data_IF_486454654344
#
_entry.id   IF_486454654344
#
_cell.length_a   1.000
_cell.length_b   1.000
_cell.length_c   1.000
_cell.angle_alpha   90.00
_cell.angle_beta   90.00
_cell.angle_gamma   90.00
#
_symmetry.space_group_name_H-M   'P 1'
#
loop_
_entity.id
_entity.type
_entity.pdbx_description
1 polymer ?
#
# COMPACT_ATOMS: atom_id res chain seq x y z
N UNK A 1 -10.68 -25.75 -4.39
CA UNK A 1 -11.40 -24.80 -4.56
C UNK A 1 -11.83 -24.28 -3.58
N UNK A 2 -11.66 -23.89 -2.52
CA UNK A 2 -12.05 -22.91 -1.92
C UNK A 2 -10.81 -22.47 -1.61
N UNK A 3 -9.73 -22.82 -1.98
CA UNK A 3 -8.32 -22.06 -1.74
C UNK A 3 -7.98 -20.79 -2.41
N UNK A 4 -8.52 -20.46 -3.90
CA UNK A 4 -8.85 -18.85 -4.77
C UNK A 4 -9.17 -18.45 -3.35
N UNK A 5 -10.75 -18.31 -3.15
CA UNK A 5 -11.58 -17.53 -2.64
C UNK A 5 -10.95 -16.84 -0.85
N UNK A 6 -10.13 -18.10 -0.18
CA UNK A 6 -9.46 -17.59 0.83
C UNK A 6 -8.20 -16.82 0.83
N UNK A 7 -7.55 -16.99 -0.49
CA UNK A 7 -6.23 -16.35 -0.73
C UNK A 7 -6.25 -15.04 -1.14
N UNK A 8 -7.61 -14.53 -2.08
CA UNK A 8 -8.51 -13.56 -1.67
C UNK A 8 -9.26 -13.22 -0.84
N UNK A 9 -9.69 -13.61 -0.17
CA UNK A 9 -10.01 -12.85 1.38
C UNK A 9 -8.44 -12.73 2.10
N UNK A 10 -7.31 -13.46 2.39
CA UNK A 10 -6.44 -12.78 2.74
C UNK A 10 -5.89 -11.73 2.10
N UNK A 11 -5.33 -12.02 0.70
CA UNK A 11 -4.99 -10.73 -0.05
C UNK A 11 -5.60 -9.48 0.45
N UNK A 12 -7.13 -9.50 0.37
CA UNK A 12 -7.72 -7.98 0.73
C UNK A 12 -7.69 -7.63 1.99
N UNK A 13 -7.03 -8.46 3.34
CA UNK A 13 -7.05 -7.63 4.39
C UNK A 13 -5.77 -7.54 4.54
N UNK A 14 -4.98 -7.94 3.96
CA UNK A 14 -3.55 -7.59 3.62
C UNK A 14 -3.45 -6.18 3.14
N UNK A 15 -4.17 -5.99 2.20
CA UNK A 15 -4.60 -4.73 1.46
C UNK A 15 -5.12 -3.76 2.09
N UNK A 16 -5.94 -3.78 2.98
CA UNK A 16 -6.23 -3.45 3.70
C UNK A 16 -5.75 -2.39 4.60
N UNK A 17 -4.95 -3.47 5.75
CA UNK A 17 -3.90 -2.65 6.49
C UNK A 17 -3.12 -1.69 5.80
N UNK A 18 -2.36 -2.67 4.59
CA UNK A 18 -1.41 -1.33 3.84
C UNK A 18 -2.21 0.02 3.89
N UNK A 19 -3.44 -0.07 3.39
CA UNK A 19 -3.92 1.40 3.03
C UNK A 19 -4.10 1.79 4.11
N UNK A 20 -4.49 1.55 5.30
CA UNK A 20 -4.22 1.90 6.45
C UNK A 20 -3.47 2.87 7.11
N UNK A 21 -2.35 1.90 6.85
CA UNK A 21 -0.94 2.60 7.42
C UNK A 21 -0.34 3.57 6.53
N UNK A 22 -0.97 3.66 5.44
CA UNK A 22 -0.13 4.23 3.67
C UNK A 22 -1.11 5.67 4.73
N UNK A 23 -2.38 5.71 4.85
CA UNK A 23 -3.17 6.95 4.77
C UNK A 23 -2.14 7.53 6.48
N UNK A 24 -2.10 6.66 7.39
CA UNK A 24 -1.78 7.15 8.27
C UNK A 24 -0.47 7.87 8.30
N UNK A 25 0.80 7.42 7.52
CA UNK A 25 2.04 8.24 6.75
C UNK A 25 1.98 9.71 6.65
N UNK A 26 0.77 9.46 5.38
CA UNK A 26 0.26 10.40 4.86
C UNK A 26 -0.20 11.58 5.48
N UNK A 27 -1.09 11.61 6.63
CA UNK A 27 -1.38 12.39 7.72
C UNK A 27 -0.40 12.88 8.57
N UNK A 28 0.75 11.84 8.81
CA UNK A 28 2.24 12.39 9.73
C UNK A 28 3.04 13.19 9.06
N UNK A 29 3.02 12.78 7.48
CA UNK A 29 3.97 13.79 6.98
C UNK A 29 3.40 15.48 6.36
N UNK A 30 1.67 15.05 6.75
CA UNK A 30 1.16 16.73 6.43
C UNK A 30 1.98 17.57 7.62
N UNK A 31 1.87 16.76 8.71
CA UNK A 31 1.55 17.29 10.08
C UNK A 31 3.45 17.95 10.29
N UNK A 32 4.63 16.83 9.90
CA UNK A 32 5.56 17.07 9.56
C UNK A 32 6.13 18.27 8.67
N UNK A 33 5.30 18.30 7.83
CA UNK A 33 5.78 19.34 6.93
C UNK A 33 5.03 20.76 6.79
N UNK A 34 4.50 20.57 7.97
CA UNK A 34 3.47 22.19 8.92
C UNK A 34 4.69 22.39 9.46
N UNK A 35 4.91 21.31 10.71
CA UNK A 35 6.41 21.70 11.57
C UNK A 35 7.50 22.40 11.09
N UNK A 36 7.80 21.95 9.77
CA UNK A 36 9.01 22.51 9.08
C UNK A 36 8.77 24.06 8.68
N UNK A 37 7.79 24.24 8.14
CA UNK A 37 7.12 25.40 7.63
C UNK A 37 6.99 26.64 8.78
N UNK A 38 6.27 26.01 10.26
CA UNK A 38 6.57 27.05 11.06
C UNK A 38 8.10 27.64 11.65
N UNK A 39 8.47 26.84 11.84
CA UNK A 39 9.88 26.75 12.36
C UNK A 39 11.51 26.91 10.70
N UNK A 40 10.51 27.71 9.36
CA UNK A 40 11.28 27.66 8.18
C UNK A 40 12.30 28.72 8.74
N UNK A 41 12.43 29.99 9.54
CA UNK A 41 13.19 31.13 9.34
C UNK A 41 14.27 30.18 10.62
N UNK A 42 14.36 29.16 11.37
CA UNK A 42 15.13 29.24 12.60
C UNK A 42 16.49 28.41 11.91
N UNK A 43 17.08 28.90 11.58
CA UNK A 43 18.71 28.64 11.00
C UNK A 43 19.01 27.09 11.48
N UNK A 44 18.90 27.17 12.74
CA UNK A 44 19.62 26.25 14.11
C UNK A 44 18.57 24.99 13.83
N UNK A 45 17.04 24.92 13.71
CA UNK A 45 16.57 24.09 14.10
C UNK A 45 16.99 22.68 13.93
N UNK A 46 16.94 22.14 14.81
CA UNK A 46 17.21 20.64 15.18
C UNK A 46 15.85 19.93 15.03
N UNK A 47 14.75 20.36 15.28
CA UNK A 47 13.10 19.99 14.93
C UNK A 47 12.80 19.61 13.36
N UNK A 48 13.38 20.74 12.53
CA UNK A 48 13.18 21.07 10.79
C UNK A 48 13.77 19.41 10.44
N UNK A 49 15.27 19.62 11.12
CA UNK A 49 16.43 18.07 10.59
C UNK A 49 14.88 17.17 11.01
N UNK A 50 15.12 16.58 12.27
CA UNK A 50 14.25 15.43 12.75
C UNK A 50 12.98 15.33 11.93
N UNK A 51 11.85 16.56 11.48
CA UNK A 51 10.68 16.50 10.56
C UNK A 51 11.10 15.99 9.41
N UNK A 52 12.75 16.58 8.54
CA UNK A 52 12.93 16.22 7.20
C UNK A 52 13.41 14.68 7.56
N UNK A 53 14.09 13.84 8.07
CA UNK A 53 14.34 12.45 8.59
C UNK A 53 13.35 11.69 8.75
N UNK A 54 12.23 11.95 9.02
CA UNK A 54 10.80 11.34 9.51
C UNK A 54 10.16 11.53 7.95
N UNK A 55 9.92 12.44 7.55
CA UNK A 55 9.56 12.35 6.01
C UNK A 55 10.16 11.81 4.82
N UNK A 56 11.55 11.54 5.14
CA UNK A 56 12.20 10.40 4.05
C UNK A 56 11.65 9.33 4.08
N UNK A 57 12.08 8.58 5.75
CA UNK A 57 11.36 7.53 6.32
C UNK A 57 9.80 7.28 5.97
N UNK A 58 9.48 8.29 5.85
CA UNK A 58 8.00 7.55 5.59
C UNK A 58 7.16 7.87 3.90
N UNK A 59 8.53 8.11 3.21
CA UNK A 59 8.48 8.37 1.85
C UNK A 59 8.74 7.04 1.55
N UNK A 60 10.23 6.24 1.81
CA UNK A 60 10.69 5.41 1.23
C UNK A 60 9.32 4.10 2.15
N UNK A 61 8.66 4.02 2.88
CA UNK A 61 7.66 3.37 3.56
C UNK A 61 6.42 3.31 2.99
N UNK A 62 6.42 4.36 2.12
CA UNK A 62 4.96 4.69 1.17
C UNK A 62 5.58 3.79 0.35
N UNK A 63 6.62 4.03 -0.63
CA UNK A 63 7.09 3.39 -1.88
C UNK A 63 7.06 1.79 -1.35
N UNK A 64 7.35 1.22 -0.86
CA UNK A 64 7.36 -0.05 -0.27
C UNK A 64 5.60 -0.74 0.10
N UNK A 65 4.78 0.07 0.20
CA UNK A 65 3.65 0.19 0.28
C UNK A 65 2.77 -0.06 -0.86
N UNK A 66 3.42 0.92 -1.68
CA UNK A 66 2.70 1.06 -2.81
C UNK A 66 2.63 -0.22 -3.84
N UNK A 67 4.36 -0.53 -4.06
CA UNK A 67 4.87 -1.74 -4.72
C UNK A 67 3.76 -3.16 -3.83
N UNK A 68 3.62 -3.22 -2.81
CA UNK A 68 3.28 -4.41 -2.01
C UNK A 68 1.44 -4.17 -2.64
N UNK A 69 1.14 -3.25 -2.69
CA UNK A 69 -0.35 -2.98 -3.33
C UNK A 69 -0.74 -3.21 -4.62
N UNK A 70 0.28 -3.30 -5.64
CA UNK A 70 0.68 -3.23 -6.83
C UNK A 70 0.68 -5.00 -7.23
N UNK A 71 1.66 -5.55 -6.17
CA UNK A 71 1.73 -7.06 -6.12
C UNK A 71 0.53 -7.90 -5.51
N UNK A 72 -0.37 -7.39 -4.69
CA UNK A 72 -1.63 -7.74 -4.23
C UNK A 72 -2.68 -7.75 -5.59
N UNK A 73 -2.68 -6.54 -5.76
CA UNK A 73 -3.67 -6.39 -7.21
C UNK A 73 -3.25 -7.35 -8.15
N UNK A 74 -2.11 -7.65 -8.90
CA UNK A 74 -2.21 -8.47 -9.48
C UNK A 74 -2.48 -10.44 -9.25
N UNK A 75 -1.88 -10.32 -8.03
CA UNK A 75 -2.75 -11.45 -7.22
C UNK A 75 -3.86 -11.76 -6.85
N UNK A 76 -4.63 -10.68 -6.70
CA UNK A 76 -6.22 -11.26 -6.01
C UNK A 76 -6.50 -11.05 -7.86
N UNK A 77 -6.48 -10.60 -8.99
CA UNK A 77 -6.65 -10.87 -10.32
C UNK A 77 -6.39 -12.00 -10.55
N UNK A 78 -5.20 -12.49 -10.47
CA UNK A 78 -5.19 -14.15 -10.46
C UNK A 78 -5.78 -14.96 -10.25
N UNK A 79 -5.94 -15.02 -9.15
CA UNK A 79 -6.97 -15.62 -8.01
C UNK A 79 -8.51 -15.17 -8.59
N UNK A 80 -8.72 -14.80 -9.15
CA UNK A 80 -10.50 -14.28 -9.63
C UNK A 80 -10.12 -14.67 -10.71
N UNK A 81 -9.12 -14.78 -11.76
CA UNK A 81 -9.42 -15.50 -13.40
C UNK A 81 -9.25 -16.43 -12.77
N UNK A 82 -8.55 -17.60 -11.91
CA UNK A 82 -8.49 -19.16 -11.67
C UNK A 82 -10.22 -19.19 -11.09
N UNK A 83 -10.30 -18.72 -10.26
CA UNK A 83 -11.43 -18.91 -9.90
C UNK A 83 -12.78 -19.12 -10.61
N UNK A 84 -12.83 -18.11 -11.15
CA UNK A 84 -13.90 -17.53 -12.07
C UNK A 84 -13.59 -18.83 -13.58
N UNK A 85 -12.70 -19.46 -13.98
CA UNK A 85 -12.14 -20.71 -14.46
C UNK A 85 -12.93 -22.35 -13.85
N UNK A 86 -12.47 -21.85 -12.62
CA UNK A 86 -13.08 -23.28 -11.92
C UNK A 86 -14.91 -22.68 -11.91
N UNK A 87 -15.45 -21.91 -11.56
CA UNK A 87 -16.41 -21.50 -11.15
C UNK A 87 -17.32 -21.96 -12.65
N UNK A 88 -16.95 -21.85 -13.89
CA UNK A 88 -17.34 -21.50 -15.20
C UNK A 88 -17.37 -23.08 -15.88
N UNK A 89 -16.32 -23.82 -14.95
CA UNK A 89 -15.72 -25.04 -15.65
C UNK A 89 -15.32 -25.04 -17.31
N UNK A 90 -15.59 -23.76 -17.86
CA UNK A 90 -14.36 -23.67 -18.82
C UNK A 90 -13.72 -23.61 -19.10
N UNK A 91 -13.25 -24.15 -19.43
CA UNK A 91 -11.85 -23.94 -19.34
C UNK A 91 -11.80 -23.54 -20.59
N UNK A 92 -12.06 -23.07 -20.73
CA UNK A 92 -11.43 -22.65 -22.08
C UNK A 92 -10.61 -21.96 -21.87
N UNK A 93 -10.65 -21.83 -22.01
CA UNK A 93 -9.84 -21.76 -22.22
C UNK A 93 -9.52 -21.29 -23.08
N UNK A 94 -9.70 -21.84 -23.68
CA UNK A 94 -9.79 -21.86 -24.18
C UNK A 94 -9.03 -20.37 -24.59
N UNK A 95 -9.72 -19.80 -24.73
CA UNK A 95 -8.99 -19.09 -25.21
C UNK A 95 -8.39 -18.54 -24.53
N UNK A 96 -7.91 -18.76 -24.62
CA UNK A 96 -6.77 -18.49 -24.23
C UNK A 96 -6.25 -18.27 -24.76
#
# INVERSE_FOLDING_TARGET
MTDFAKNISKLNKKRNNLIIELKLIQENNKLYRKQIDEHWEDSDCRICVEFQKLLIKGRIRIDEIEISLCKIKKEINLNNRKLSAVKNGIECDCNT
#
